data_IF_131600088162
#
_entry.id   IF_131600088162
#
_cell.length_a   1.000
_cell.length_b   1.000
_cell.length_c   1.000
_cell.angle_alpha   90.00
_cell.angle_beta   90.00
_cell.angle_gamma   90.00
#
_symmetry.space_group_name_H-M   'P 1'
#
loop_
_entity.id
_entity.type
_entity.pdbx_description
1 polymer ?
#
# COMPACT_ATOMS: atom_id res chain seq x y z
N UNK A 1 3.08 4.02 24.53
CA UNK A 1 2.66 5.58 23.63
C UNK A 1 2.20 4.59 22.61
N UNK A 2 0.92 5.18 21.92
CA UNK A 2 -0.09 4.39 20.97
C UNK A 2 0.65 5.08 20.02
N UNK A 3 0.82 4.22 18.47
CA UNK A 3 1.43 4.60 17.40
C UNK A 3 0.45 5.39 16.51
N UNK A 4 1.09 6.52 15.99
CA UNK A 4 0.19 7.25 14.79
C UNK A 4 -0.19 6.10 14.05
N UNK A 5 -1.47 6.70 13.38
CA UNK A 5 -1.77 5.32 11.75
C UNK A 5 -0.50 5.05 10.47
N UNK A 6 0.17 6.64 10.18
CA UNK A 6 0.84 6.60 9.28
C UNK A 6 2.15 5.39 10.00
N UNK A 7 2.68 5.35 11.20
CA UNK A 7 3.38 4.64 11.26
C UNK A 7 2.88 3.25 10.97
N UNK A 8 1.46 2.52 11.17
CA UNK A 8 1.08 1.10 11.05
C UNK A 8 1.02 0.82 10.00
N UNK A 9 0.57 1.89 9.19
CA UNK A 9 0.21 1.60 7.36
C UNK A 9 1.67 1.46 7.10
N UNK A 10 2.96 2.19 7.30
CA UNK A 10 3.96 2.27 6.52
C UNK A 10 4.50 0.79 6.84
N UNK A 11 4.61 0.55 8.16
CA UNK A 11 5.19 -0.92 9.15
C UNK A 11 4.11 -2.42 8.39
N UNK A 12 3.36 -2.12 8.18
CA UNK A 12 2.26 -3.27 8.04
C UNK A 12 1.65 -3.35 6.47
N UNK A 13 1.09 -2.27 5.87
CA UNK A 13 0.73 -2.00 4.75
C UNK A 13 1.38 -2.11 3.35
N UNK A 14 2.04 -0.87 3.36
CA UNK A 14 2.86 -0.61 2.53
C UNK A 14 3.84 -1.50 1.97
N UNK A 15 4.64 -2.48 2.65
CA UNK A 15 5.46 -3.76 2.14
C UNK A 15 4.53 -3.99 1.18
N UNK A 16 3.51 -4.55 1.86
CA UNK A 16 2.35 -5.66 0.96
C UNK A 16 1.93 -5.19 -0.61
N UNK A 17 1.50 -3.65 -0.27
CA UNK A 17 1.43 -3.08 -1.62
C UNK A 17 2.44 -2.94 -2.52
N UNK A 18 3.63 -2.39 -2.05
CA UNK A 18 4.87 -2.46 -2.99
C UNK A 18 4.90 -4.01 -3.45
N UNK A 19 4.94 -4.94 -2.68
CA UNK A 19 4.98 -6.48 -3.26
C UNK A 19 3.78 -6.44 -4.21
N UNK A 20 2.34 -6.41 -4.14
CA UNK A 20 1.36 -6.82 -5.55
C UNK A 20 1.80 -5.91 -5.85
N UNK A 21 1.60 -4.74 -5.80
CA UNK A 21 1.77 -3.75 -7.87
C UNK A 21 2.77 -4.33 -8.06
N UNK A 22 4.71 -4.67 -7.77
CA UNK A 22 5.39 -4.71 -8.37
C UNK A 22 4.96 -6.60 -9.38
N UNK A 23 4.52 -7.19 -8.49
CA UNK A 23 3.69 -8.84 -9.29
C UNK A 23 3.04 -7.89 -10.19
N UNK A 24 1.87 -7.28 -10.22
CA UNK A 24 1.18 -6.97 -11.34
C UNK A 24 1.75 -6.46 -12.01
N UNK A 25 2.56 -5.48 -12.01
CA UNK A 25 3.88 -4.80 -13.08
C UNK A 25 4.08 -5.62 -13.45
N UNK A 26 5.32 -6.25 -12.97
CA UNK A 26 6.00 -7.97 -14.16
C UNK A 26 5.04 -8.56 -14.44
N UNK A 27 4.10 -9.33 -13.94
CA UNK A 27 3.27 -10.38 -14.81
C UNK A 27 2.40 -10.13 -15.76
N UNK A 28 1.46 -8.83 -15.40
CA UNK A 28 0.45 -8.54 -16.08
C UNK A 28 0.67 -7.57 -17.43
N UNK A 29 1.55 -6.51 -16.91
CA UNK A 29 2.24 -5.10 -17.50
C UNK A 29 3.86 -5.85 -18.59
N UNK A 30 3.67 -6.44 -18.21
CA UNK A 30 5.19 -7.03 -18.96
C UNK A 30 6.66 -6.05 -18.78
N UNK A 31 6.25 -5.56 -17.26
CA UNK A 31 7.79 -4.45 -16.96
C UNK A 31 9.30 -5.56 -16.43
N UNK A 32 10.38 -5.28 -16.76
CA UNK A 32 11.36 -5.44 -16.11
C UNK A 32 11.37 -5.74 -14.80
N UNK A 33 12.16 -6.58 -14.07
CA UNK A 33 12.12 -6.18 -12.67
C UNK A 33 13.04 -4.96 -12.64
N UNK A 34 13.96 -4.83 -13.42
CA UNK A 34 14.83 -3.34 -12.92
C UNK A 34 14.09 -2.32 -13.81
N UNK A 35 13.36 -2.13 -14.20
CA UNK A 35 12.06 -1.31 -14.71
C UNK A 35 11.35 -0.99 -13.29
N UNK A 36 10.52 -1.85 -12.64
CA UNK A 36 10.00 -1.79 -11.48
C UNK A 36 10.79 -1.19 -10.50
N UNK A 37 12.10 -2.12 -9.94
CA UNK A 37 12.99 -1.13 -8.77
C UNK A 37 14.01 -0.08 -8.82
N UNK A 38 13.08 0.49 -10.36
CA UNK A 38 13.83 1.74 -10.90
C UNK A 38 12.62 2.89 -10.43
N UNK A 39 11.35 2.36 -10.66
CA UNK A 39 10.16 2.92 -10.33
C UNK A 39 10.16 3.22 -8.90
N UNK A 40 10.50 2.42 -7.92
CA UNK A 40 9.73 2.31 -6.99
C UNK A 40 11.21 2.62 -5.89
N UNK A 41 12.03 2.50 -6.45
CA UNK A 41 13.76 3.54 -5.94
C UNK A 41 13.82 2.09 -4.86
N UNK A 42 13.68 0.88 -5.33
CA UNK A 42 13.93 -0.20 -4.49
C UNK A 42 15.72 -1.12 -5.43
N UNK A 43 15.88 -2.11 -4.81
CA UNK A 43 16.69 -3.01 -5.68
C UNK A 43 15.87 -4.17 -6.37
N UNK A 44 17.00 -4.49 -7.52
CA UNK A 44 16.14 -5.61 -8.10
C UNK A 44 15.91 -6.70 -7.38
N UNK A 45 17.10 -6.97 -6.65
CA UNK A 45 16.79 -8.29 -5.74
C UNK A 45 15.70 -8.40 -5.10
N UNK A 46 14.94 -7.16 -4.16
CA UNK A 46 14.21 -6.95 -3.66
C UNK A 46 12.39 -7.07 -4.54
N UNK A 47 12.72 -6.98 -5.91
CA UNK A 47 11.89 -7.10 -6.41
C UNK A 47 11.60 -8.37 -6.93
N UNK A 48 12.61 -8.75 -7.27
CA UNK A 48 12.32 -10.67 -7.59
C UNK A 48 12.25 -11.22 -6.55
N UNK A 49 11.95 -10.64 -5.22
CA UNK A 49 11.36 -11.46 -4.11
C UNK A 49 9.76 -10.53 -4.29
N UNK A 50 9.60 -9.87 -4.51
CA UNK A 50 8.38 -9.57 -4.31
C UNK A 50 7.59 -10.72 -5.68
N UNK A 51 8.29 -10.52 -6.26
CA UNK A 51 7.46 -11.59 -7.75
C UNK A 51 7.54 -12.83 -7.50
N UNK A 52 8.33 -13.30 -6.50
CA UNK A 52 7.94 -15.01 -5.93
C UNK A 52 7.26 -14.91 -4.99
N UNK A 53 7.15 -14.37 -4.60
CA UNK A 53 5.61 -13.95 -3.33
C UNK A 53 6.27 -14.01 -1.81
N UNK A 54 7.60 -13.86 -1.80
CA UNK A 54 8.50 -14.23 -0.46
C UNK A 54 7.67 -13.16 0.36
N UNK A 55 7.77 -11.62 -0.11
CA UNK A 55 6.94 -10.60 0.73
C UNK A 55 6.02 -10.48 0.19
N UNK A 56 4.72 -10.03 0.75
CA UNK A 56 3.77 -9.60 0.43
C UNK A 56 2.36 -10.55 1.00
N UNK A 57 2.92 -11.24 1.54
CA UNK A 57 2.05 -12.25 2.60
C UNK A 57 1.92 -11.22 3.99
N UNK A 58 0.25 -10.94 4.29
CA UNK A 58 -0.08 -9.83 5.10
C UNK A 58 -0.96 -10.84 5.75
N UNK A 59 -0.87 -10.91 6.73
CA UNK A 59 -2.03 -11.77 7.74
C UNK A 59 -3.29 -11.05 8.12
N UNK A 60 -2.98 -9.36 8.19
CA UNK A 60 -3.73 -8.94 8.46
C UNK A 60 -5.01 -8.44 7.33
N UNK A 61 -4.07 -8.60 6.26
CA UNK A 61 -5.05 -7.71 5.05
C UNK A 61 -5.36 -9.25 4.94
N UNK A 62 -5.42 -10.84 4.72
CA UNK A 62 -5.66 -11.49 4.37
C UNK A 62 -6.88 -12.63 5.40
N UNK A 63 -6.90 -12.27 6.90
CA UNK A 63 -7.87 -12.11 7.50
C UNK A 63 -9.15 -11.24 7.75
N UNK A 64 -8.51 -10.04 6.74
CA UNK A 64 -10.00 -8.81 7.25
C UNK A 64 -10.82 -9.38 6.14
N UNK A 65 -12.37 -8.12 5.98
CA UNK A 65 -12.89 -8.17 5.24
C UNK A 65 -12.91 -7.32 3.91
N UNK A 66 -11.62 -7.11 3.81
CA UNK A 66 -11.26 -5.83 3.24
C UNK A 66 -10.45 -6.60 2.30
N UNK A 67 -9.70 -7.83 1.80
CA UNK A 67 -9.06 -8.82 1.44
C UNK A 67 -9.23 -8.38 -0.09
N UNK A 68 -10.14 -9.24 -0.56
CA UNK A 68 -10.80 -8.82 -1.88
C UNK A 68 -10.28 -7.44 -2.48
N UNK A 69 -10.92 -6.47 -1.75
CA UNK A 69 -11.11 -4.89 -2.46
C UNK A 69 -9.67 -4.06 -2.30
N UNK A 70 -8.88 -4.40 -1.07
CA UNK A 70 -7.35 -4.16 -1.38
C UNK A 70 -6.51 -4.87 -2.44
N UNK A 71 -6.92 -5.92 -2.82
CA UNK A 71 -5.98 -6.76 -3.86
C UNK A 71 -6.87 -6.11 -5.38
N UNK A 72 -8.29 -5.90 -5.50
CA UNK A 72 -8.87 -5.31 -6.44
C UNK A 72 -8.13 -4.12 -6.70
N UNK A 73 -7.84 -2.87 -5.79
CA UNK A 73 -7.35 -1.89 -5.46
C UNK A 73 -6.21 -1.44 -6.01
N UNK A 74 -5.47 -2.69 -5.76
CA UNK A 74 -4.05 -3.00 -6.08
C UNK A 74 -3.85 -3.38 -7.54
N UNK A 75 -4.59 -4.09 -8.03
CA UNK A 75 -4.13 -3.83 -9.57
C UNK A 75 -4.91 -3.05 -10.50
N UNK A 76 -5.89 -1.90 -9.54
CA UNK A 76 -5.99 -0.87 -10.58
C UNK A 76 -5.45 -0.04 -10.26
N UNK A 77 -4.75 0.22 -9.28
CA UNK A 77 -3.20 0.75 -9.30
C UNK A 77 -2.27 0.74 -10.06
N UNK A 78 -2.25 -1.40 -10.20
CA UNK A 78 -0.89 -1.07 -11.33
C UNK A 78 -1.38 -0.77 -12.99
N UNK A 79 -2.34 -0.99 -12.87
CA UNK A 79 -3.03 -0.68 -14.18
C UNK A 79 -2.75 1.33 -14.59
N UNK A 80 -3.30 2.01 -13.10
CA UNK A 80 -3.13 3.35 -13.60
C UNK A 80 -1.24 3.71 -13.53
N UNK A 81 -0.72 2.95 -12.92
CA UNK A 81 0.68 3.48 -13.19
C UNK A 81 0.94 3.04 -14.34
N UNK A 82 0.90 2.22 -14.92
CA UNK A 82 0.73 1.31 -16.35
C UNK A 82 0.78 2.39 -17.63
N UNK A 83 -0.34 3.17 -16.80
CA UNK A 83 -0.68 4.90 -17.74
C UNK A 83 -0.32 5.89 -17.60
N UNK A 84 0.33 5.64 -16.50
CA UNK A 84 1.55 7.19 -16.08
C UNK A 84 1.22 7.59 -14.73
N UNK A 85 0.24 7.15 -13.77
CA UNK A 85 0.46 7.48 -12.90
C UNK A 85 1.97 7.52 -11.81
N UNK A 86 2.52 8.13 -11.21
CA UNK A 86 3.31 7.76 -10.11
C UNK A 86 3.22 6.99 -9.16
N UNK A 87 4.56 6.02 -9.06
CA UNK A 87 3.92 4.94 -7.62
C UNK A 87 3.55 5.64 -6.58
N UNK A 88 4.34 7.12 -6.31
CA UNK A 88 4.04 7.56 -4.85
C UNK A 88 2.65 7.82 -4.59
N UNK A 89 1.60 8.10 -5.71
CA UNK A 89 0.57 8.60 -5.88
C UNK A 89 -0.35 7.73 -5.32
N UNK A 90 0.09 6.72 -6.24
CA UNK A 90 -0.59 5.27 -6.33
C UNK A 90 -0.40 4.64 -4.52
N UNK A 91 0.75 4.98 -4.14
CA UNK A 91 0.75 4.07 -2.69
C UNK A 91 0.14 5.59 -1.32
N UNK A 92 0.14 6.99 -2.16
CA UNK A 92 -0.58 7.95 -0.83
C UNK A 92 -2.38 7.43 -1.11
N UNK A 93 -2.55 6.88 -2.29
CA UNK A 93 -4.05 6.13 -2.45
C UNK A 93 -4.34 4.58 -1.55
N UNK A 94 -3.27 4.13 -1.53
CA UNK A 94 -3.57 3.27 -0.35
C UNK A 94 -3.47 3.34 0.64
N UNK A 95 -2.96 4.40 1.25
CA UNK A 95 -2.96 4.95 2.21
C UNK A 95 -4.43 5.32 3.13
N UNK A 96 -4.64 6.08 1.96
CA UNK A 96 -5.89 6.71 2.40
C UNK A 96 -7.07 5.97 2.36
N UNK A 97 -6.96 4.95 1.65
CA UNK A 97 -7.93 3.48 1.81
C UNK A 97 -8.06 3.25 2.96
N UNK A 98 -6.40 2.90 3.41
CA UNK A 98 -6.45 2.14 4.87
C UNK A 98 -7.31 2.92 6.06
N UNK A 99 -6.91 4.25 5.79
CA UNK A 99 -7.37 5.30 6.73
C UNK A 99 -8.97 5.50 7.06
N UNK A 100 -9.56 5.21 5.62
CA UNK A 100 -11.27 5.54 5.01
C UNK A 100 -11.53 4.11 5.45
N UNK A 101 -10.95 2.84 5.38
CA UNK A 101 -11.69 1.71 5.84
C UNK A 101 -11.59 1.53 7.02
N UNK A 102 -12.08 0.09 7.78
CA UNK A 102 -11.95 -0.49 8.51
C UNK A 102 -10.67 -1.16 9.21
N UNK A 103 -9.91 -1.59 8.03
CA UNK A 103 -8.49 -1.74 7.96
C UNK A 103 -7.58 -1.39 8.86
N UNK A 104 -7.86 0.23 8.99
CA UNK A 104 -7.36 0.74 10.60
C UNK A 104 -7.14 0.17 11.34
N UNK A 105 -8.76 -0.30 11.81
CA UNK A 105 -8.91 -0.63 13.05
C UNK A 105 -8.25 -2.06 13.33
N UNK A 106 -8.19 -2.81 11.61
CA UNK A 106 -7.87 -4.18 12.38
C UNK A 106 -6.11 -3.92 13.05
N UNK A 107 -5.43 -3.40 11.80
CA UNK A 107 -4.25 -2.98 12.21
C UNK A 107 -3.76 -2.37 13.86
N UNK A 108 -4.83 -1.93 14.56
CA UNK A 108 -4.63 -1.33 16.13
C UNK A 108 -4.92 -2.47 16.75
N UNK A 109 -5.78 -3.51 16.67
CA UNK A 109 -5.88 -4.52 16.76
C UNK A 109 -4.74 -5.61 17.35
N UNK A 110 -4.29 -5.76 15.79
CA UNK A 110 -3.01 -6.69 15.54
C UNK A 110 -2.08 -6.14 16.40
N UNK A 111 -1.83 -4.79 17.08
CA UNK A 111 -1.10 -4.25 17.65
C UNK A 111 -1.54 -4.19 19.03
N UNK A 112 -2.30 -4.66 19.57
CA UNK A 112 -2.72 -4.90 21.14
C UNK A 112 -3.52 -3.63 21.43
N UNK A 113 -3.71 -2.83 20.72
CA UNK A 113 -4.92 -2.41 21.14
C UNK A 113 -6.05 -2.61 21.16
N UNK A 114 -7.26 -2.21 22.07
CA UNK A 114 -8.70 -2.47 21.82
C UNK A 114 -9.46 -1.72 20.98
N UNK A 115 -9.17 -0.58 20.73
CA UNK A 115 -9.81 0.62 19.46
C UNK A 115 -8.69 1.79 18.77
N UNK A 116 -9.55 1.66 17.98
CA UNK A 116 -8.66 2.85 17.25
C UNK A 116 -8.59 4.50 17.83
N UNK A 117 -7.71 5.18 18.00
CA UNK A 117 -7.63 6.33 18.80
C UNK A 117 -8.45 7.36 18.27
N UNK A 118 -9.20 8.32 18.92
CA UNK A 118 -9.83 8.89 17.90
C UNK A 118 -9.16 10.12 17.70
N UNK A 119 -8.87 10.70 16.59
CA UNK A 119 -8.48 11.40 15.80
C UNK A 119 -8.85 11.01 14.35
N UNK A 120 -9.12 12.93 13.83
CA UNK A 120 -9.80 13.29 12.54
C UNK A 120 -8.40 12.51 11.39
N UNK A 121 -8.85 11.63 10.55
CA UNK A 121 -7.46 10.93 9.44
C UNK A 121 -7.68 11.57 8.49
N UNK A 122 -8.04 12.69 8.40
CA UNK A 122 -7.92 13.97 7.05
C UNK A 122 -6.16 13.95 6.86
N UNK A 123 -5.88 13.66 5.47
CA UNK A 123 -4.86 14.46 4.98
C UNK A 123 -4.47 15.86 5.52
N UNK A 124 -3.73 16.52 5.74
CA UNK A 124 -3.83 18.35 5.86
C UNK A 124 -3.42 18.37 4.56
N UNK A 125 -4.74 18.87 4.09
CA UNK A 125 -4.80 19.91 2.84
C UNK A 125 -3.83 20.86 2.57
N UNK A 126 -2.96 20.19 2.26
CA UNK A 126 -1.77 21.39 2.13
C UNK A 126 -2.10 21.48 0.60
N UNK A 127 -2.00 22.38 0.01
CA UNK A 127 -2.53 22.44 -1.54
C UNK A 127 -1.45 22.11 -2.17
N UNK A 128 -0.23 21.97 -1.91
CA UNK A 128 0.73 21.95 -3.03
C UNK A 128 1.51 20.50 -2.66
N UNK A 129 0.48 19.85 -1.77
CA UNK A 129 1.10 18.53 -1.01
C UNK A 129 -0.07 17.46 -0.81
N UNK A 130 -0.93 17.54 -1.77
CA UNK A 130 -2.09 16.98 -1.36
C UNK A 130 -1.81 15.44 -2.22
N UNK A 131 -2.19 14.57 -2.06
CA UNK A 131 -2.16 12.95 -2.14
C UNK A 131 -3.50 13.04 -3.86
N UNK A 132 -4.25 14.20 -3.74
CA UNK A 132 -5.03 13.87 -5.15
C UNK A 132 -4.44 15.60 -6.02
N UNK A 133 -3.50 15.92 -5.60
CA UNK A 133 -3.39 17.21 -6.26
C UNK A 133 -1.82 16.52 -7.12
N UNK A 134 -1.79 16.19 -8.63
CA UNK A 134 -1.04 16.08 -8.90
C UNK A 134 -0.88 17.32 -10.08
#
# INVERSE_FOLDING_TARGET
>A
MMKIPCELIVTHILPTAKGALARELVKKHGYTQVQVAHLFGVTSAAVSQYVKGVRGGNSIIDKSAYKDDFYKMIEDMADNIATGMHVSEALCLVCEYVKNSGLLKALYIYEGYSDVPEMKFECPKITFFSCSDT
#
